data_IF_949407823330
#
_entry.id   IF_949407823330
#
_cell.length_a   1.000
_cell.length_b   1.000
_cell.length_c   1.000
_cell.angle_alpha   90.00
_cell.angle_beta   90.00
_cell.angle_gamma   90.00
#
_symmetry.space_group_name_H-M   'P 1'
#
loop_
_entity.id
_entity.type
_entity.pdbx_description
1 polymer ?
#
# COMPACT_ATOMS: atom_id res chain seq x y z
N UNK A 1 2.70 9.74 1.42
CA UNK A 1 0.82 10.13 1.66
C UNK A 1 1.32 10.74 3.37
N UNK A 2 1.82 11.70 3.98
CA UNK A 2 2.38 11.84 5.14
C UNK A 2 0.90 12.35 6.12
N UNK A 3 -0.26 12.95 5.56
CA UNK A 3 -1.19 13.41 6.36
C UNK A 3 -2.12 12.86 7.68
N UNK A 4 -2.06 11.65 6.83
CA UNK A 4 -2.96 10.51 7.40
C UNK A 4 -2.73 10.57 8.67
N UNK A 5 -1.08 10.32 9.48
CA UNK A 5 -0.12 9.97 10.41
C UNK A 5 -0.58 11.66 11.46
N UNK A 6 0.34 12.24 10.53
CA UNK A 6 0.94 13.79 11.21
C UNK A 6 -0.48 14.87 11.34
N UNK A 7 -1.87 14.95 10.72
CA UNK A 7 -2.88 15.51 10.46
C UNK A 7 -3.92 15.14 11.01
N UNK A 8 -3.79 14.36 11.03
CA UNK A 8 -5.35 13.25 11.41
C UNK A 8 -4.98 11.56 12.25
N UNK A 9 -4.13 11.06 12.11
CA UNK A 9 -4.16 9.93 13.23
C UNK A 9 -3.67 10.45 14.55
N UNK A 10 -2.37 10.80 14.82
CA UNK A 10 -1.37 11.41 16.09
C UNK A 10 -2.62 12.20 16.38
N UNK A 11 -3.81 13.50 16.01
CA UNK A 11 -4.43 13.95 16.48
C UNK A 11 -6.03 13.28 16.74
N UNK A 12 -6.20 12.09 16.05
CA UNK A 12 -7.53 11.52 16.59
C UNK A 12 -8.36 12.13 16.56
N UNK A 13 -8.77 12.27 14.85
CA UNK A 13 -9.02 12.98 13.86
C UNK A 13 -9.73 12.57 13.34
N UNK A 14 -10.82 11.59 13.46
CA UNK A 14 -11.54 10.46 12.86
C UNK A 14 -12.49 11.10 11.37
N UNK A 15 -12.87 12.15 11.53
CA UNK A 15 -13.26 13.08 10.49
C UNK A 15 -12.78 13.33 8.86
N UNK A 16 -11.69 13.99 9.79
CA UNK A 16 -10.51 14.35 8.82
C UNK A 16 -9.82 13.07 8.47
N UNK A 17 -9.56 12.07 8.82
CA UNK A 17 -8.74 10.71 8.26
C UNK A 17 -9.76 10.46 7.18
N UNK A 18 -10.63 9.96 7.70
CA UNK A 18 -11.95 9.62 6.61
C UNK A 18 -12.02 10.21 5.40
N UNK A 19 -12.01 11.86 5.36
CA UNK A 19 -12.17 12.54 4.32
C UNK A 19 -10.87 12.74 3.51
N UNK A 20 -9.40 12.54 4.21
CA UNK A 20 -8.50 12.07 3.42
C UNK A 20 -8.35 11.25 2.93
N UNK A 21 -9.05 10.21 2.89
CA UNK A 21 -9.02 8.75 2.32
C UNK A 21 -9.78 8.80 1.88
N UNK A 22 -10.71 9.10 1.35
CA UNK A 22 -11.92 9.87 -0.04
C UNK A 22 -11.06 10.78 -0.74
N UNK A 23 -10.36 11.26 -0.51
CA UNK A 23 -9.56 12.38 -1.57
C UNK A 23 -8.73 11.50 -2.56
N UNK A 24 -8.04 11.09 -1.37
CA UNK A 24 -7.10 10.05 -2.25
C UNK A 24 -7.90 8.77 -3.60
N UNK A 25 -8.67 8.51 -2.78
CA UNK A 25 -9.84 7.40 -3.33
C UNK A 25 -10.00 8.15 -4.88
N UNK A 26 -10.71 9.41 -5.08
CA UNK A 26 -10.93 10.40 -5.79
C UNK A 26 -9.96 10.91 -6.87
N UNK A 27 -8.81 10.84 -6.00
CA UNK A 27 -7.43 10.93 -7.06
C UNK A 27 -6.82 9.95 -7.92
N UNK A 28 -7.55 9.07 -6.84
CA UNK A 28 -6.57 7.73 -7.53
C UNK A 28 -7.28 6.97 -9.06
N UNK A 29 -8.75 7.49 -8.86
CA UNK A 29 -9.21 7.39 -10.35
C UNK A 29 -9.17 8.28 -11.59
N UNK A 30 -8.56 9.61 -11.37
CA UNK A 30 -7.86 10.38 -12.00
C UNK A 30 -6.06 9.47 -12.44
N UNK A 31 -5.73 8.95 -11.67
CA UNK A 31 -3.99 8.46 -11.84
C UNK A 31 -4.16 7.27 -12.43
N UNK A 32 -5.00 6.79 -12.30
CA UNK A 32 -4.60 4.88 -13.02
C UNK A 32 -4.92 4.67 -14.55
N UNK A 33 -5.49 5.72 -14.91
CA UNK A 33 -5.64 6.02 -16.80
C UNK A 33 -4.10 6.51 -17.23
N UNK A 34 -3.62 6.69 -16.10
CA UNK A 34 -1.92 7.56 -16.89
C UNK A 34 -0.88 6.47 -16.95
N UNK A 35 -0.85 5.54 -16.05
CA UNK A 35 0.18 4.77 -16.29
C UNK A 35 0.22 3.55 -17.43
N UNK A 36 1.39 3.60 -17.80
CA UNK A 36 1.88 2.31 -19.18
C UNK A 36 1.36 1.52 -19.05
N UNK A 37 1.33 0.23 -19.72
CA UNK A 37 1.02 -1.02 -19.93
C UNK A 37 2.21 -1.98 -19.27
N UNK A 38 3.18 -1.53 -18.73
CA UNK A 38 4.09 -2.17 -18.32
C UNK A 38 4.54 -1.62 -17.10
N UNK A 39 3.95 -0.49 -16.36
CA UNK A 39 3.73 -0.36 -15.04
C UNK A 39 3.17 -1.09 -14.33
N UNK A 40 3.80 -0.96 -12.48
CA UNK A 40 2.91 -1.58 -11.26
C UNK A 40 3.28 -0.57 -10.59
N UNK A 41 1.42 -0.23 -10.50
CA UNK A 41 1.33 0.08 -8.87
C UNK A 41 1.29 -0.77 -7.61
N UNK A 42 1.93 -0.43 -6.65
CA UNK A 42 1.76 -0.95 -4.78
C UNK A 42 1.00 0.17 -4.46
N UNK A 43 0.49 -0.35 -3.54
CA UNK A 43 0.04 0.42 -2.66
C UNK A 43 0.06 -0.25 -1.30
N UNK A 44 0.54 0.38 -0.10
CA UNK A 44 0.49 0.25 1.49
C UNK A 44 0.69 1.03 2.03
N UNK A 45 0.87 0.73 3.26
CA UNK A 45 1.10 1.58 4.74
C UNK A 45 2.58 0.83 4.98
N UNK A 46 2.99 1.64 6.72
CA UNK A 46 3.98 1.00 7.18
C UNK A 46 3.81 1.09 8.66
N UNK A 47 2.39 1.59 9.06
CA UNK A 47 2.26 0.95 10.48
C UNK A 47 0.88 1.60 10.33
N UNK A 48 -0.15 1.29 11.69
CA UNK A 48 -1.27 2.07 12.03
C UNK A 48 -0.97 3.60 12.45
N UNK A 49 -2.02 4.16 12.48
CA UNK A 49 -2.17 5.13 13.40
C UNK A 49 -3.66 5.51 13.31
N UNK A 50 -4.62 4.46 14.46
CA UNK A 50 -5.65 5.01 14.65
C UNK A 50 -6.17 5.66 15.66
N UNK A 51 -7.15 6.72 14.52
CA UNK A 51 -7.18 7.87 15.41
C UNK A 51 -8.47 7.35 16.40
N UNK A 52 -9.22 6.31 16.68
CA UNK A 52 -10.50 5.68 17.75
C UNK A 52 -9.39 5.20 18.83
N UNK A 53 -8.04 5.36 18.93
CA UNK A 53 -7.70 4.25 19.66
C UNK A 53 -7.12 5.41 20.82
N UNK A 54 -6.97 5.13 21.95
CA UNK A 54 -5.96 5.88 23.06
C UNK A 54 -4.55 6.39 22.90
N UNK A 55 -3.82 7.27 22.77
CA UNK A 55 -2.69 7.70 23.03
C UNK A 55 -2.78 8.12 21.53
N UNK A 56 -1.40 8.90 21.48
CA UNK A 56 -0.83 9.92 20.28
C UNK A 56 -0.04 9.29 19.66
N UNK A 57 0.13 7.99 19.68
CA UNK A 57 1.55 6.79 19.55
C UNK A 57 0.71 6.23 18.01
N UNK A 58 1.53 5.67 17.64
CA UNK A 58 1.34 4.21 16.41
C UNK A 58 0.81 3.36 17.04
N UNK A 59 -0.34 2.82 15.91
CA UNK A 59 -0.55 1.37 16.38
C UNK A 59 -0.14 0.30 15.22
N UNK A 60 -0.32 -0.84 16.51
CA UNK A 60 0.58 -1.98 15.70
C UNK A 60 -0.46 -2.70 15.03
N UNK A 61 -0.25 -2.55 13.34
CA UNK A 61 -1.44 -2.99 12.63
C UNK A 61 -0.78 -3.68 11.63
N UNK A 62 -1.75 -4.38 11.24
CA UNK A 62 -1.12 -4.61 9.47
C UNK A 62 -1.47 -4.27 8.59
N UNK A 63 -0.70 -3.95 7.34
CA UNK A 63 -0.73 -2.64 6.53
C UNK A 63 -1.76 -3.60 5.29
N UNK A 64 -2.31 -2.99 4.50
CA UNK A 64 -2.66 -3.62 3.18
C UNK A 64 -1.76 -3.51 2.28
N UNK A 65 -2.13 -4.69 1.44
CA UNK A 65 -1.43 -4.13 0.26
C UNK A 65 -2.39 -5.02 -0.88
N UNK A 66 -1.89 -3.59 -2.05
CA UNK A 66 -2.71 -3.46 -3.36
C UNK A 66 -2.11 -3.61 -4.04
N UNK A 67 -1.64 -4.60 -5.23
CA UNK A 67 -0.92 -4.43 -6.14
C UNK A 67 -1.75 -4.57 -7.75
N UNK A 68 -1.58 -3.52 -8.96
CA UNK A 68 -1.92 -3.26 -10.13
C UNK A 68 -1.49 -3.32 -11.04
N UNK A 69 -1.86 -3.19 -12.41
CA UNK A 69 -0.91 -2.75 -13.67
C UNK A 69 -2.25 -2.98 -14.52
N UNK A 70 -1.87 -2.21 -15.79
CA UNK A 70 -2.79 -1.94 -16.53
C UNK A 70 -2.93 -3.17 -17.72
N UNK A 71 -2.46 -4.53 -17.51
CA UNK A 71 -2.91 -5.31 -17.97
C UNK A 71 -3.11 -6.60 -17.22
N UNK A 72 -3.43 -6.46 -16.07
CA UNK A 72 -4.11 -7.36 -14.97
C UNK A 72 -5.71 -7.62 -15.35
N UNK A 73 -6.04 -8.83 -15.78
CA UNK A 73 -7.39 -9.40 -16.31
C UNK A 73 -8.30 -9.90 -14.72
N UNK A 74 -7.49 -10.34 -13.67
CA UNK A 74 -8.72 -10.61 -12.97
C UNK A 74 -7.68 -10.63 -11.59
N UNK A 75 -7.88 -10.11 -10.10
CA UNK A 75 -7.63 -9.89 -9.19
C UNK A 75 -7.27 -11.27 -8.17
N UNK A 76 -5.74 -11.46 -7.59
CA UNK A 76 -5.54 -13.05 -6.63
C UNK A 76 -5.94 -12.54 -5.71
N UNK A 77 -6.12 -13.01 -4.45
CA UNK A 77 -5.72 -13.07 -2.86
C UNK A 77 -3.97 -13.27 -2.79
N UNK A 78 -3.38 -12.01 -2.74
CA UNK A 78 -1.90 -12.05 -2.36
C UNK A 78 -1.46 -13.21 -0.89
N UNK A 79 -2.64 -13.39 -0.24
CA UNK A 79 -2.57 -13.90 0.88
C UNK A 79 -2.07 -12.43 2.03
N UNK A 80 -1.73 -12.88 3.28
CA UNK A 80 -0.95 -12.73 4.41
C UNK A 80 0.30 -12.33 4.33
N UNK A 81 1.15 -11.30 4.23
CA UNK A 81 2.43 -11.44 3.71
C UNK A 81 3.57 -11.67 5.20
N UNK A 82 4.62 -12.59 5.39
CA UNK A 82 5.12 -12.63 6.64
C UNK A 82 5.92 -11.11 7.10
N UNK A 83 6.53 -10.16 6.15
CA UNK A 83 6.98 -9.13 6.39
C UNK A 83 7.00 -8.03 4.94
N UNK A 84 6.96 -6.59 5.49
CA UNK A 84 7.42 -5.59 4.65
C UNK A 84 8.08 -5.60 3.58
N UNK A 85 9.12 -6.40 3.39
CA UNK A 85 10.44 -7.21 2.83
C UNK A 85 9.80 -7.52 1.81
N UNK A 86 8.89 -8.08 1.75
CA UNK A 86 8.07 -8.39 0.35
C UNK A 86 8.14 -7.70 -0.56
N UNK A 87 7.48 -6.94 -0.66
CA UNK A 87 7.52 -5.73 -1.21
C UNK A 87 8.74 -5.19 -2.01
N UNK A 88 10.22 -5.28 -1.24
CA UNK A 88 11.23 -5.21 -1.94
C UNK A 88 11.85 -6.26 -2.56
N UNK A 89 11.39 -7.61 -1.95
CA UNK A 89 11.96 -8.68 -2.77
C UNK A 89 10.73 -8.55 -4.39
N UNK A 90 10.18 -8.61 -4.52
CA UNK A 90 9.09 -8.22 -5.80
C UNK A 90 9.40 -6.94 -6.60
N UNK A 91 9.93 -6.15 -5.99
CA UNK A 91 10.48 -5.27 -6.84
C UNK A 91 12.33 -5.56 -7.28
N UNK A 92 13.00 -6.25 -6.56
CA UNK A 92 14.27 -6.78 -6.89
C UNK A 92 14.33 -8.07 -7.73
N UNK A 93 13.52 -9.05 -7.77
CA UNK A 93 13.03 -9.42 -8.89
C UNK A 93 12.55 -8.83 -10.29
N UNK A 94 11.61 -7.60 -10.37
CA UNK A 94 11.63 -6.99 -11.41
C UNK A 94 12.68 -6.04 -11.94
N UNK A 95 14.13 -5.21 -11.18
CA UNK A 95 14.78 -5.13 -11.60
C UNK A 95 16.08 -5.99 -11.39
N UNK A 96 16.11 -6.83 -10.93
CA UNK A 96 17.33 -8.10 -11.14
C UNK A 96 18.24 -7.30 -10.29
N UNK A 97 17.83 -6.99 -9.12
CA UNK A 97 18.11 -6.77 -7.44
C UNK A 97 18.49 -7.22 -6.60
N UNK A 98 19.40 -7.64 -5.68
CA UNK A 98 19.16 -8.75 -4.48
C UNK A 98 18.60 -7.54 -3.56
N UNK A 99 17.21 -7.92 -2.64
CA UNK A 99 16.59 -7.19 -1.84
C UNK A 99 17.32 -7.86 -0.52
N UNK A 100 17.89 -8.82 -0.77
CA UNK A 100 18.60 -9.42 0.91
C UNK A 100 17.62 -10.35 2.03
N UNK A 101 16.41 -9.69 1.65
CA UNK A 101 15.64 -10.65 2.07
C UNK A 101 14.43 -10.11 1.88
N UNK A 102 12.99 -10.99 2.78
CA UNK A 102 11.59 -10.98 1.62
C UNK A 102 11.23 -12.09 0.79
N UNK A 103 10.31 -12.36 0.63
CA UNK A 103 9.79 -13.33 -0.53
C UNK A 103 8.71 -12.78 -1.51
N UNK A 104 9.15 -12.82 -2.82
CA UNK A 104 8.73 -12.00 -4.06
C UNK A 104 7.14 -13.15 -3.97
N UNK A 105 6.18 -11.74 -4.70
CA UNK A 105 5.26 -12.00 -5.17
C UNK A 105 5.31 -11.86 -6.60
N UNK A 106 5.96 -11.90 -7.69
CA UNK A 106 5.88 -11.34 -8.60
C UNK A 106 4.99 -12.05 -9.81
N UNK A 107 5.44 -13.86 -9.31
CA UNK A 107 4.72 -14.73 -9.95
C UNK A 107 2.94 -14.85 -9.90
N UNK A 108 2.44 -14.36 -9.04
CA UNK A 108 0.84 -14.04 -8.71
C UNK A 108 0.46 -13.10 -9.81
N UNK A 109 1.40 -12.14 -9.80
CA UNK A 109 1.02 -10.75 -10.37
C UNK A 109 0.93 -11.10 -12.19
N UNK A 110 1.65 -12.01 -12.60
CA UNK A 110 1.47 -12.33 -14.25
C UNK A 110 1.06 -13.08 -14.75
N UNK A 111 0.47 -14.42 -13.70
CA UNK A 111 -0.50 -15.59 -14.02
C UNK A 111 -1.95 -14.98 -14.48
#
# INVERSE_FOLDING_TARGET
LIDYDMLYGHRRDVTGFAAALQHFDRWLEGFLPQLAADDLLLITADHGCDPTTPGTDHSREYVPLLAWHPRLTAGVALGDRASFADVAATLGEIFNVDSGCGNSFLSQLIA
#
